data_IF_097218325148
#
_entry.id   IF_097218325148
#
_cell.length_a   1.000
_cell.length_b   1.000
_cell.length_c   1.000
_cell.angle_alpha   90.00
_cell.angle_beta   90.00
_cell.angle_gamma   90.00
#
_symmetry.space_group_name_H-M   'P 1'
#
loop_
_entity.id
_entity.type
_entity.pdbx_description
1 polymer ?
#
# COMPACT_ATOMS: atom_id res chain seq x y z
N UNK A 1 49.46 -4.16 -17.20
CA UNK A 1 48.64 -5.04 -16.86
C UNK A 1 47.40 -4.40 -15.32
N UNK A 2 47.83 -3.11 -14.90
CA UNK A 2 47.32 -2.64 -13.98
C UNK A 2 46.61 -1.23 -14.33
N UNK A 3 46.81 -0.84 -15.02
CA UNK A 3 46.20 0.43 -16.05
C UNK A 3 44.56 -0.15 -16.84
N UNK A 4 44.59 -1.07 -17.57
CA UNK A 4 43.40 -2.03 -18.22
C UNK A 4 42.46 -2.12 -17.36
N UNK A 5 43.20 -2.67 -15.97
CA UNK A 5 42.04 -3.68 -14.99
C UNK A 5 41.79 -2.00 -14.09
N UNK A 6 42.03 -0.89 -14.12
CA UNK A 6 41.82 0.54 -13.56
C UNK A 6 40.65 1.10 -14.57
N UNK A 7 40.99 1.03 -15.58
CA UNK A 7 39.73 1.72 -16.95
C UNK A 7 38.90 0.30 -17.02
N UNK A 8 38.62 -0.56 -16.63
CA UNK A 8 37.69 -1.65 -16.52
C UNK A 8 37.13 -1.70 -15.34
N UNK A 9 37.26 -1.47 -14.43
CA UNK A 9 36.92 -0.79 -13.35
C UNK A 9 35.95 -0.11 -13.41
N UNK A 10 36.47 1.12 -13.74
CA UNK A 10 36.20 2.87 -13.76
C UNK A 10 34.63 2.51 -14.66
N UNK A 11 35.16 1.59 -15.61
CA UNK A 11 33.73 1.32 -16.99
C UNK A 11 32.67 0.64 -16.16
N UNK A 12 32.56 -0.24 -15.19
CA UNK A 12 31.65 -0.96 -14.81
C UNK A 12 31.08 -0.55 -13.67
N UNK A 13 31.65 0.52 -12.99
CA UNK A 13 31.21 1.49 -12.19
C UNK A 13 30.55 2.67 -12.85
N UNK A 14 30.86 3.17 -13.74
CA UNK A 14 29.74 4.31 -14.66
C UNK A 14 28.62 3.40 -15.02
N UNK A 15 28.88 1.98 -15.77
CA UNK A 15 27.82 1.57 -16.63
C UNK A 15 26.56 1.23 -15.21
N UNK A 16 26.97 0.52 -13.95
CA UNK A 16 26.21 0.48 -13.04
C UNK A 16 25.00 1.40 -12.36
N UNK A 17 25.85 3.04 -12.49
CA UNK A 17 25.06 3.85 -11.89
C UNK A 17 24.39 4.57 -13.13
N UNK A 18 24.40 4.17 -14.50
CA UNK A 18 23.80 4.87 -15.38
C UNK A 18 22.36 4.25 -16.19
N UNK A 19 22.36 2.24 -15.21
CA UNK A 19 21.01 1.48 -15.21
C UNK A 19 20.21 1.98 -14.35
N UNK A 20 19.58 2.24 -14.53
CA UNK A 20 18.00 3.50 -13.25
C UNK A 20 16.90 1.83 -13.18
N UNK A 21 17.72 1.50 -12.46
CA UNK A 21 16.81 -0.36 -11.36
C UNK A 21 15.09 0.26 -11.94
N UNK A 22 14.43 -0.40 -12.70
CA UNK A 22 13.18 -0.41 -12.51
C UNK A 22 12.61 -0.91 -11.67
N UNK A 23 12.08 -0.54 -10.87
CA UNK A 23 11.40 -0.96 -9.53
C UNK A 23 9.83 -0.48 -10.71
N UNK A 24 9.22 -1.71 -10.97
CA UNK A 24 7.94 -1.91 -11.10
C UNK A 24 7.07 -1.39 -10.07
N UNK A 25 7.05 -0.61 -9.31
CA UNK A 25 6.00 -0.06 -8.18
C UNK A 25 4.46 0.65 -8.85
N UNK A 26 3.44 -0.31 -8.40
CA UNK A 26 2.22 0.08 -9.34
C UNK A 26 1.77 0.93 -7.95
N UNK A 27 0.79 2.07 -8.90
CA UNK A 27 0.38 2.93 -7.91
C UNK A 27 -1.80 2.55 -8.30
N UNK A 28 -2.19 2.37 -7.08
CA UNK A 28 -3.85 2.50 -7.07
C UNK A 28 -4.39 3.67 -6.12
N UNK A 29 -5.22 4.10 -7.11
CA UNK A 29 -6.68 4.86 -6.68
C UNK A 29 -8.06 4.54 -6.49
N UNK A 30 -7.61 4.43 -4.82
CA UNK A 30 -8.57 3.79 -3.95
C UNK A 30 -9.93 4.99 -3.93
N UNK A 31 -11.21 4.75 -5.21
CA UNK A 31 -11.82 5.82 -4.81
C UNK A 31 -13.40 5.27 -4.27
N UNK A 32 -14.10 6.23 -3.40
CA UNK A 32 -15.45 6.10 -2.33
C UNK A 32 -16.26 6.44 -3.70
N UNK A 33 -16.91 5.51 -4.68
CA UNK A 33 -18.54 6.38 -5.17
C UNK A 33 -19.12 5.75 -4.13
N UNK A 34 -19.67 5.07 -3.05
CA UNK A 34 -20.71 4.97 -2.47
C UNK A 34 -21.53 6.19 -1.76
N UNK A 35 -22.40 6.08 -1.48
CA UNK A 35 -23.74 7.01 -0.74
C UNK A 35 -23.14 7.68 0.69
N UNK A 36 -21.96 6.76 0.98
CA UNK A 36 -21.73 6.46 2.56
C UNK A 36 -20.41 6.44 2.54
N UNK A 37 -19.86 7.12 3.83
CA UNK A 37 -18.48 6.79 4.42
C UNK A 37 -18.32 4.98 4.05
N UNK A 38 -16.98 5.14 3.86
CA UNK A 38 -16.56 3.53 4.21
C UNK A 38 -15.13 3.74 4.36
N UNK A 39 -14.09 2.55 4.94
CA UNK A 39 -12.61 3.09 5.75
C UNK A 39 -11.94 1.92 4.71
N UNK A 40 -11.63 2.22 3.54
CA UNK A 40 -10.34 1.72 2.77
C UNK A 40 -9.31 1.50 3.79
N UNK A 41 -9.23 -0.30 3.19
CA UNK A 41 -8.20 -0.91 3.70
C UNK A 41 -7.08 -1.84 2.51
N UNK A 42 -5.97 -1.85 2.53
CA UNK A 42 -5.38 -2.15 2.44
C UNK A 42 -3.94 -2.83 2.83
N UNK A 43 -3.49 -4.46 2.89
CA UNK A 43 -2.71 -5.27 3.69
C UNK A 43 -1.71 -5.79 2.52
N UNK A 44 -0.07 -5.06 2.52
CA UNK A 44 0.16 -3.89 3.11
C UNK A 44 -0.34 -2.58 2.05
N UNK A 45 -0.38 -1.67 3.51
CA UNK A 45 -0.72 -0.23 2.85
C UNK A 45 -1.50 0.47 4.44
N UNK A 46 -2.06 -0.15 5.01
CA UNK A 46 -2.92 0.50 6.33
C UNK A 46 -4.36 0.88 5.93
N UNK A 47 -5.05 1.81 6.54
CA UNK A 47 -6.36 2.42 5.99
C UNK A 47 -6.69 3.91 5.74
N UNK A 48 -7.10 3.69 5.58
CA UNK A 48 -8.34 5.48 5.41
C UNK A 48 -9.95 5.63 5.74
N UNK A 49 -10.18 6.75 6.05
CA UNK A 49 -11.73 6.91 5.77
C UNK A 49 -11.82 7.90 4.32
N UNK A 50 -12.82 7.20 3.80
CA UNK A 50 -13.31 7.69 2.42
C UNK A 50 -14.41 8.43 2.40
N UNK A 51 -14.62 10.04 2.77
CA UNK A 51 -16.30 10.24 2.46
C UNK A 51 -16.84 9.43 1.10
N UNK A 52 -18.20 9.91 0.98
CA UNK A 52 -18.79 9.58 -0.80
C UNK A 52 -17.41 10.46 -1.38
N UNK A 53 -17.39 10.41 -2.52
CA UNK A 53 -16.99 11.61 -3.36
C UNK A 53 -14.88 11.52 -3.18
N UNK A 54 -14.69 10.65 -1.87
CA UNK A 54 -13.27 10.69 -1.90
C UNK A 54 -12.09 9.43 -2.89
N UNK A 55 -11.29 10.01 -2.21
CA UNK A 55 -9.73 9.40 -3.52
C UNK A 55 -8.47 9.23 -2.62
N UNK A 56 -8.22 7.82 -2.58
CA UNK A 56 -6.78 7.53 -1.52
C UNK A 56 -6.27 6.78 -2.65
N UNK A 57 -4.93 7.37 -3.02
CA UNK A 57 -3.54 7.03 -3.92
C UNK A 57 -3.01 6.71 -2.95
N UNK A 58 -2.70 5.19 -3.17
CA UNK A 58 -2.10 3.92 -2.75
C UNK A 58 -0.82 3.45 -3.42
N UNK A 59 0.97 3.83 -3.05
CA UNK A 59 1.78 3.26 -3.75
C UNK A 59 2.18 1.71 -3.05
N UNK A 60 2.25 0.86 -4.11
CA UNK A 60 2.47 -0.58 -3.79
C UNK A 60 4.20 -1.18 -3.98
N UNK A 61 5.01 -1.25 -3.20
CA UNK A 61 6.50 -1.68 -4.31
C UNK A 61 6.22 -2.77 -4.71
N UNK A 62 7.29 -2.86 -5.80
CA UNK A 62 7.33 -3.94 -6.81
C UNK A 62 7.58 -4.80 -6.24
N UNK A 63 7.06 -5.99 -6.68
CA UNK A 63 7.29 -7.62 -5.99
C UNK A 63 6.63 -7.86 -4.96
N UNK A 64 5.18 -6.80 -4.32
CA UNK A 64 4.29 -7.26 -3.00
C UNK A 64 3.49 -8.45 -3.94
N UNK A 65 3.70 -9.61 -3.00
CA UNK A 65 2.77 -10.19 -3.43
C UNK A 65 1.86 -10.78 -2.47
N UNK A 66 0.29 -11.22 -2.42
CA UNK A 66 -0.63 -11.41 -1.68
C UNK A 66 -1.26 -10.15 -1.10
N UNK A 67 -1.19 -8.82 -1.61
CA UNK A 67 -1.52 -7.71 -1.50
C UNK A 67 -3.46 -7.58 -1.75
N UNK A 68 -3.86 -7.52 -0.40
CA UNK A 68 -5.49 -7.01 -0.56
C UNK A 68 -6.00 -5.63 -0.66
N UNK A 69 -6.73 -5.23 -1.37
CA UNK A 69 -7.71 -4.01 -1.24
C UNK A 69 -8.62 -4.63 -0.66
N UNK A 70 -9.58 -3.51 0.33
CA UNK A 70 -10.97 -3.79 0.25
C UNK A 70 -11.37 -2.70 1.20
N UNK A 71 -12.65 -2.55 1.38
CA UNK A 71 -13.55 -1.51 2.00
C UNK A 71 -14.41 -2.01 3.32
N UNK A 72 -13.95 -1.58 4.45
CA UNK A 72 -14.99 -1.36 5.40
C UNK A 72 -15.87 -0.64 6.03
N UNK A 73 -16.89 -1.25 6.44
CA UNK A 73 -18.10 -0.33 6.84
C UNK A 73 -18.45 -0.31 8.30
N UNK A 74 -19.32 0.42 9.03
CA UNK A 74 -19.74 0.55 10.38
C UNK A 74 -18.80 0.81 10.73
N UNK A 75 -17.65 1.47 10.81
CA UNK A 75 -16.15 1.66 11.62
C UNK A 75 -16.69 3.05 12.52
N UNK A 76 -15.86 2.45 13.81
CA UNK A 76 -15.64 4.05 14.67
C UNK A 76 -14.31 3.71 15.20
N UNK A 77 -13.75 4.87 15.27
CA UNK A 77 -12.32 5.03 16.07
C UNK A 77 -11.97 5.70 16.84
N UNK A 78 -11.10 5.78 17.46
CA UNK A 78 -10.75 6.82 18.45
C UNK A 78 -9.76 7.72 17.97
N UNK A 79 -8.71 8.62 18.90
CA UNK A 79 -8.13 9.49 17.99
C UNK A 79 -6.60 8.95 18.03
N UNK A 80 -6.85 7.98 18.65
CA UNK A 80 -5.56 7.03 18.44
C UNK A 80 -5.47 6.28 17.28
N UNK A 81 -6.38 5.68 16.52
CA UNK A 81 -6.63 4.96 15.50
C UNK A 81 -7.51 3.34 16.08
N UNK A 82 -7.63 3.06 17.17
CA UNK A 82 -8.44 2.03 17.98
C UNK A 82 -9.98 1.96 17.88
N UNK A 83 -10.51 0.84 17.69
CA UNK A 83 -11.85 0.64 17.40
C UNK A 83 -12.09 -0.63 16.82
N UNK A 84 -13.52 -0.07 15.70
CA UNK A 84 -14.00 -1.92 15.12
C UNK A 84 -14.66 -0.98 13.94
N UNK A 85 -14.88 -2.15 12.89
CA UNK A 85 -16.15 -2.04 12.02
C UNK A 85 -16.68 -3.01 11.94
N UNK A 86 -18.21 -2.59 11.39
CA UNK A 86 -19.28 -4.13 11.36
C UNK A 86 -18.70 -5.03 10.26
N UNK A 87 -18.42 -4.52 9.00
CA UNK A 87 -17.34 -5.69 8.53
C UNK A 87 -15.81 -4.85 7.79
N UNK A 88 -15.82 -6.57 7.46
CA UNK A 88 -13.83 -5.87 6.89
C UNK A 88 -13.12 -5.85 8.12
N UNK A 89 -13.41 -5.60 9.52
CA UNK A 89 -12.42 -4.98 10.46
C UNK A 89 -11.10 -6.22 10.30
N UNK A 90 -9.79 -5.33 10.85
CA UNK A 90 -8.64 -5.96 10.43
C UNK A 90 -7.82 -5.99 11.98
N UNK A 91 -8.62 -6.34 12.82
CA UNK A 91 -8.31 -6.07 14.39
C UNK A 91 -8.13 -5.01 15.19
N UNK A 92 -9.42 -4.32 14.97
CA UNK A 92 -9.84 -3.19 15.60
C UNK A 92 -9.16 -1.71 15.63
N UNK A 93 -8.32 -2.07 13.85
CA UNK A 93 -7.01 -0.90 14.35
C UNK A 93 -7.60 0.07 12.44
N UNK A 94 -7.39 1.44 12.56
CA UNK A 94 -7.95 1.70 11.10
C UNK A 94 -6.76 1.72 10.17
N UNK A 95 -5.65 1.68 10.87
CA UNK A 95 -4.09 1.35 10.37
C UNK A 95 -3.83 -0.79 9.84
N UNK A 96 -4.61 -0.96 8.59
CA UNK A 96 -4.73 -2.15 8.99
C UNK A 96 -3.21 -2.98 8.83
N UNK A 97 -2.37 -3.92 9.51
CA UNK A 97 -1.96 -4.70 9.48
C UNK A 97 -1.61 -5.81 8.70
N UNK A 98 -3.07 -6.50 8.37
CA UNK A 98 -3.13 -8.31 7.96
C UNK A 98 -4.56 -7.80 7.49
N UNK A 99 -5.19 -9.21 7.06
CA UNK A 99 -6.37 -9.19 6.50
C UNK A 99 -7.74 -8.79 7.04
N UNK A 100 -8.49 -8.41 6.42
CA UNK A 100 -10.28 -8.21 7.49
C UNK A 100 -10.71 -9.52 7.07
N UNK A 101 -11.53 -9.75 8.48
CA UNK A 101 -12.56 -10.55 9.10
C UNK A 101 -13.59 -10.86 8.05
N UNK A 102 -13.38 -12.05 7.50
CA UNK A 102 -14.81 -12.19 6.92
C UNK A 102 -16.15 -11.99 7.34
N UNK A 103 -17.41 -11.47 6.20
CA UNK A 103 -18.44 -11.34 7.21
C UNK A 103 -19.15 -12.53 7.29
N UNK A 104 -19.30 -12.97 8.19
CA UNK A 104 -20.26 -14.35 8.74
C UNK A 104 -21.21 -13.85 8.82
N UNK A 105 -22.42 -14.39 8.10
CA UNK A 105 -23.68 -13.83 7.64
C UNK A 105 -24.61 -15.22 9.01
#
# INVERSE_FOLDING_TARGET
MSLLKNFSVFSIICITLYFPTSTNAARFDIRNNCAFTVWAAASPGGGRQLNSGESWPLDVNSGTAGARIWARTGCSFDGAGHGSCQTGDCGGVLQCLGYGQPQTH
#
